data_IF_238599002456
#
_entry.id   IF_238599002456
#
_cell.length_a   1.000
_cell.length_b   1.000
_cell.length_c   1.000
_cell.angle_alpha   90.00
_cell.angle_beta   90.00
_cell.angle_gamma   90.00
#
_symmetry.space_group_name_H-M   'P 1'
#
loop_
_entity.id
_entity.type
_entity.pdbx_description
1 polymer ?
#
# COMPACT_ATOMS: atom_id res chain seq x y z
N UNK A 1 -9.37 -22.20 -9.12
CA UNK A 1 -8.92 -21.41 -8.87
C UNK A 1 -8.35 -20.34 -8.68
N UNK A 2 -8.59 -19.58 -8.85
CA UNK A 2 -7.31 -18.61 -9.23
C UNK A 2 -6.33 -18.56 -8.44
N UNK A 3 -4.97 -18.22 -7.99
CA UNK A 3 -4.36 -18.24 -7.19
C UNK A 3 -3.80 -17.00 -7.55
N UNK A 4 -4.76 -16.01 -6.73
CA UNK A 4 -4.63 -14.36 -6.85
C UNK A 4 -2.98 -14.43 -5.96
N UNK A 5 -2.61 -13.14 -6.67
CA UNK A 5 -1.07 -13.32 -5.84
C UNK A 5 -1.80 -11.62 -5.18
N UNK A 6 -1.00 -11.81 -3.99
CA UNK A 6 -1.41 -11.07 -3.13
C UNK A 6 -0.36 -9.80 -2.50
N UNK A 7 -0.33 -8.67 -2.22
CA UNK A 7 0.77 -7.92 -1.87
C UNK A 7 0.11 -7.11 -0.30
N UNK A 8 1.68 -7.35 0.57
CA UNK A 8 1.28 -6.51 1.63
C UNK A 8 2.20 -5.68 1.79
N UNK A 9 1.89 -4.63 2.28
CA UNK A 9 2.06 -3.16 2.30
C UNK A 9 2.31 -3.09 4.03
N UNK A 10 3.30 -2.27 4.24
CA UNK A 10 3.23 -1.35 5.71
C UNK A 10 3.80 -0.27 5.66
N UNK A 11 3.39 0.27 6.20
CA UNK A 11 3.47 1.99 6.43
C UNK A 11 4.27 2.37 7.26
N UNK A 12 5.25 2.53 6.71
CA UNK A 12 6.43 3.00 7.35
C UNK A 12 6.77 4.56 7.79
N UNK A 13 6.11 5.56 7.00
CA UNK A 13 5.85 7.32 7.51
C UNK A 13 4.27 7.59 6.96
N UNK A 14 4.29 8.79 8.09
CA UNK A 14 3.03 9.05 8.01
C UNK A 14 3.21 10.14 6.73
N UNK A 15 1.97 10.33 6.06
CA UNK A 15 1.59 11.42 5.12
C UNK A 15 1.82 12.87 5.37
N UNK A 16 1.88 12.96 6.85
CA UNK A 16 1.71 14.34 7.12
C UNK A 16 3.24 15.39 6.21
N UNK A 17 2.61 16.55 6.00
CA UNK A 17 3.77 16.98 5.03
C UNK A 17 3.91 16.54 3.60
N UNK A 18 3.49 15.56 3.10
CA UNK A 18 3.22 15.04 1.89
C UNK A 18 2.23 16.17 0.96
N UNK A 19 2.61 15.83 0.06
CA UNK A 19 1.67 16.56 -0.90
C UNK A 19 -0.31 16.20 -0.72
N UNK A 20 -1.35 16.86 -1.09
CA UNK A 20 -2.62 16.32 -0.93
C UNK A 20 -2.53 15.24 -1.73
N UNK A 21 -3.63 14.29 -1.55
CA UNK A 21 -3.90 13.14 -2.44
C UNK A 21 -2.90 11.79 -1.64
N UNK A 22 -2.06 11.76 -1.06
CA UNK A 22 -0.88 10.92 -0.45
C UNK A 22 -1.49 10.31 0.24
N UNK A 23 -2.84 10.65 1.45
CA UNK A 23 -2.98 10.40 2.77
C UNK A 23 -4.16 9.20 1.99
N UNK A 24 -4.95 10.62 1.06
CA UNK A 24 -6.17 9.63 0.20
C UNK A 24 -5.53 8.02 0.02
N UNK A 25 -4.43 7.88 -1.11
CA UNK A 25 -3.96 7.08 -1.48
C UNK A 25 -3.52 5.63 -0.75
N UNK A 26 -3.21 6.41 0.65
CA UNK A 26 -2.76 5.33 1.64
C UNK A 26 -4.15 5.03 2.23
N UNK A 27 -4.83 5.88 2.28
CA UNK A 27 -6.40 4.90 2.80
C UNK A 27 -6.82 3.99 1.69
N UNK A 28 -6.94 4.60 0.78
CA UNK A 28 -7.14 3.37 -0.49
C UNK A 28 -6.55 2.44 -0.60
N UNK A 29 -5.19 2.47 0.15
CA UNK A 29 -4.88 0.99 0.52
C UNK A 29 -4.87 0.33 1.74
N UNK A 30 -5.85 0.67 2.63
CA UNK A 30 -6.11 0.39 4.11
C UNK A 30 -4.97 0.98 4.81
N UNK A 31 -4.36 1.65 4.86
CA UNK A 31 -3.37 2.32 6.01
C UNK A 31 -3.69 3.58 6.10
N UNK A 32 -3.46 3.84 7.21
CA UNK A 32 -3.68 5.03 7.81
C UNK A 32 -2.77 5.46 8.82
N UNK A 33 -2.31 4.97 9.34
CA UNK A 33 -0.97 4.93 10.35
C UNK A 33 0.38 4.11 10.26
N UNK A 34 1.32 4.70 10.91
CA UNK A 34 2.61 4.32 10.96
C UNK A 34 3.07 2.66 11.39
N UNK A 35 3.35 1.74 10.99
CA UNK A 35 3.12 0.38 10.43
C UNK A 35 1.88 -0.47 10.91
N UNK A 36 0.98 -0.06 10.16
CA UNK A 36 -0.64 -0.94 10.20
C UNK A 36 0.45 -1.29 8.66
N UNK A 37 -0.19 -2.79 9.19
CA UNK A 37 0.15 -3.61 7.85
C UNK A 37 -0.99 -3.70 6.98
N UNK A 38 -1.59 -4.02 5.72
CA UNK A 38 -2.07 -4.41 5.10
C UNK A 38 -2.12 -5.26 3.66
N UNK A 39 -2.88 -6.01 4.02
CA UNK A 39 -2.84 -7.34 2.38
C UNK A 39 -3.96 -6.75 1.54
N UNK A 40 -3.37 -6.49 0.16
CA UNK A 40 -4.10 -6.25 -1.07
C UNK A 40 -3.94 -6.82 -1.96
N UNK A 41 -4.94 -7.52 -3.13
CA UNK A 41 -4.95 -8.47 -4.52
C UNK A 41 -3.82 -7.62 -5.24
N UNK A 42 -2.43 -8.11 -6.02
CA UNK A 42 -2.02 -7.79 -6.98
C UNK A 42 -2.68 -7.20 -8.06
N UNK A 43 -3.32 -6.04 -7.97
CA UNK A 43 -3.89 -5.33 -9.39
C UNK A 43 -2.86 -4.63 -10.04
N UNK A 44 -3.12 -4.25 -11.46
CA UNK A 44 -2.66 -2.72 -11.87
C UNK A 44 -3.30 -1.80 -10.92
N UNK A 45 -4.57 -1.61 -10.38
CA UNK A 45 -4.60 -0.72 -9.74
C UNK A 45 -4.03 -0.05 -7.95
N UNK A 46 -3.58 -1.43 -7.66
CA UNK A 46 -3.41 -1.50 -6.59
C UNK A 46 -2.24 -1.23 -6.34
N UNK A 47 -1.26 -1.85 -7.47
CA UNK A 47 -0.10 -1.10 -8.00
C UNK A 47 0.54 0.48 -8.02
N UNK A 48 -0.49 0.60 -8.58
CA UNK A 48 -0.64 2.40 -8.99
C UNK A 48 -0.39 3.22 -7.78
N UNK A 49 -1.59 2.57 -7.10
CA UNK A 49 -1.31 3.29 -5.59
C UNK A 49 -0.48 2.90 -5.13
N UNK A 50 0.17 1.83 -4.44
CA UNK A 50 1.50 1.69 -4.04
C UNK A 50 3.22 2.39 -4.45
N UNK A 51 3.13 2.80 -5.81
CA UNK A 51 3.53 3.32 -6.74
C UNK A 51 3.93 4.68 -6.12
N UNK A 52 2.56 5.28 -6.06
CA UNK A 52 2.71 6.88 -5.24
C UNK A 52 3.00 7.09 -4.04
N UNK A 53 3.04 6.03 -3.49
CA UNK A 53 3.64 5.85 -1.79
C UNK A 53 4.59 5.24 -1.56
N UNK A 54 5.29 4.76 -2.27
CA UNK A 54 6.17 3.54 -2.21
C UNK A 54 7.18 4.22 -1.09
N UNK A 55 7.07 5.55 -1.05
CA UNK A 55 8.78 6.06 -0.39
C UNK A 55 7.43 6.15 1.17
N UNK A 56 6.61 6.13 1.18
CA UNK A 56 6.36 5.67 2.49
C UNK A 56 5.50 4.66 3.18
N UNK A 57 5.78 3.72 2.33
CA UNK A 57 5.26 2.18 2.75
C UNK A 57 6.54 1.14 2.40
N UNK A 58 6.27 -0.10 3.04
CA UNK A 58 7.47 -0.82 2.30
C UNK A 58 6.40 -1.94 1.60
N UNK A 59 6.78 -2.74 0.51
CA UNK A 59 5.92 -3.84 -0.16
C UNK A 59 6.70 -5.33 0.29
N UNK A 60 6.10 -6.09 0.48
CA UNK A 60 6.12 -7.18 0.39
C UNK A 60 5.23 -8.21 -0.24
N UNK A 61 5.73 -9.20 -0.56
CA UNK A 61 5.20 -9.69 -2.08
C UNK A 61 5.63 -11.19 -1.78
N UNK A 62 4.17 -11.96 -1.08
CA UNK A 62 3.88 -13.07 -0.95
C UNK A 62 3.60 -14.07 -1.98
N UNK A 63 4.41 -14.84 -2.36
CA UNK A 63 4.01 -15.66 -3.30
C UNK A 63 3.58 -16.93 -2.95
N UNK A 64 2.08 -17.28 -3.02
CA UNK A 64 1.46 -18.36 -2.25
C UNK A 64 1.41 -19.58 -2.69
#
# INVERSE_FOLDING_TARGET
>A
MTAKKTVTVVQKASADGEKPGMKETLLGLGLGRIRQTSTLEDTPSVRGMITKVRHLVLVEEKKG
#
